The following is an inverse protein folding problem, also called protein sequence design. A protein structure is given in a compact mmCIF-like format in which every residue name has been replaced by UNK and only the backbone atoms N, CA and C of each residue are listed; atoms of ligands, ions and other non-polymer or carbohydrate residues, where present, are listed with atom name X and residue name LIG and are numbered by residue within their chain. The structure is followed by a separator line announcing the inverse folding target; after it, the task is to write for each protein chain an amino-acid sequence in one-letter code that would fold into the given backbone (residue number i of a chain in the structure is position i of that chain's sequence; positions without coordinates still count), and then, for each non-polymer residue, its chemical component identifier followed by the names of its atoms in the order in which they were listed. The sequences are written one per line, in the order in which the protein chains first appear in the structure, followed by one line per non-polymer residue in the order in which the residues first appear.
data_IF_675145102828
#
_entry.id   IF_675145102828
#
_cell.length_a   1.000
_cell.length_b   1.000
_cell.length_c   1.000
_cell.angle_alpha   90.00
_cell.angle_beta   90.00
_cell.angle_gamma   90.00
#
_symmetry.space_group_name_H-M   'P 1'
#
loop_
_entity.id
_entity.type
_entity.pdbx_description
1 polymer ?
#
# COMPACT_ATOMS: atom_id res chain seq x y z
N UNK A 1 15.03 -11.13 -71.47
CA UNK A 1 16.09 -11.71 -70.77
C UNK A 1 15.19 -11.02 -69.23
N UNK A 2 15.36 -12.20 -68.08
CA UNK A 2 14.26 -12.71 -67.05
C UNK A 2 15.57 -11.71 -65.95
N UNK A 3 14.96 -10.92 -65.11
CA UNK A 3 15.81 -11.45 -63.48
C UNK A 3 14.22 -11.75 -62.48
N UNK A 4 14.83 -13.15 -62.07
CA UNK A 4 13.86 -13.63 -61.15
C UNK A 4 14.54 -12.78 -59.80
N UNK A 5 13.87 -12.53 -59.18
CA UNK A 5 14.08 -11.72 -57.48
C UNK A 5 13.21 -12.67 -57.00
N UNK A 6 14.13 -13.61 -55.96
CA UNK A 6 13.44 -14.50 -54.96
C UNK A 6 13.87 -14.13 -53.70
N UNK A 7 12.64 -13.35 -52.96
CA UNK A 7 12.46 -12.75 -51.93
C UNK A 7 11.88 -14.33 -51.13
N UNK A 8 13.37 -15.01 -50.35
CA UNK A 8 13.01 -15.79 -49.07
C UNK A 8 12.90 -15.06 -48.49
N UNK A 9 11.31 -15.26 -47.54
CA UNK A 9 10.47 -15.12 -46.46
C UNK A 9 10.85 -15.78 -45.64
N UNK A 10 11.89 -15.62 -44.84
CA UNK A 10 12.48 -16.33 -43.08
C UNK A 10 11.36 -15.84 -42.45
N UNK A 11 10.14 -16.80 -41.97
CA UNK A 11 9.28 -16.72 -41.03
C UNK A 11 9.80 -17.75 -40.02
N UNK A 12 10.58 -17.15 -39.10
CA UNK A 12 11.07 -17.38 -37.72
C UNK A 12 9.48 -17.65 -37.10
N UNK A 13 9.74 -19.10 -36.56
CA UNK A 13 8.09 -19.97 -36.01
C UNK A 13 9.06 -19.47 -34.67
N UNK A 14 8.48 -18.70 -34.24
CA UNK A 14 8.43 -18.81 -32.89
C UNK A 14 7.57 -19.92 -32.35
N UNK A 15 8.23 -21.21 -31.90
CA UNK A 15 7.99 -22.49 -30.85
C UNK A 15 7.26 -21.71 -29.70
N UNK A 16 5.95 -22.01 -29.98
CA UNK A 16 5.64 -21.95 -28.12
C UNK A 16 6.19 -23.10 -27.28
N UNK A 17 6.76 -23.35 -26.62
CA UNK A 17 7.12 -24.12 -25.56
C UNK A 17 5.68 -24.49 -24.65
N UNK A 18 4.69 -24.56 -24.91
CA UNK A 18 3.54 -25.07 -24.21
C UNK A 18 3.82 -26.82 -24.07
N UNK A 19 5.13 -26.97 -23.15
CA UNK A 19 5.23 -28.19 -23.09
C UNK A 19 5.62 -28.55 -21.23
N UNK A 20 4.67 -29.02 -20.63
CA UNK A 20 4.84 -29.78 -19.60
C UNK A 20 4.73 -28.66 -17.89
N UNK A 21 3.60 -28.63 -17.24
CA UNK A 21 3.33 -27.64 -16.40
C UNK A 21 2.43 -28.79 -14.80
N UNK A 22 2.87 -30.29 -15.19
CA UNK A 22 2.32 -31.00 -14.12
C UNK A 22 2.80 -31.56 -12.94
N UNK A 23 3.68 -30.82 -12.72
CA UNK A 23 4.93 -30.91 -11.59
C UNK A 23 5.46 -29.54 -11.08
N UNK A 24 5.36 -28.46 -11.01
CA UNK A 24 5.68 -27.46 -10.38
C UNK A 24 4.58 -26.79 -9.35
N UNK A 25 5.41 -26.49 -7.80
CA UNK A 25 4.31 -26.39 -6.98
C UNK A 25 3.50 -24.72 -7.44
N UNK A 26 3.04 -24.27 -7.14
CA UNK A 26 2.17 -23.03 -7.08
C UNK A 26 3.57 -22.20 -6.81
N UNK A 27 4.69 -22.36 -5.63
CA UNK A 27 5.49 -21.37 -5.74
C UNK A 27 6.75 -21.04 -6.86
N UNK A 28 6.55 -22.33 -7.65
CA UNK A 28 7.58 -22.39 -8.43
C UNK A 28 6.85 -21.31 -9.94
N UNK A 29 5.49 -21.76 -10.09
CA UNK A 29 5.14 -21.29 -10.84
C UNK A 29 4.89 -19.32 -10.95
N UNK A 30 4.79 -19.13 -9.52
CA UNK A 30 4.52 -17.76 -9.11
C UNK A 30 5.88 -16.79 -9.19
N UNK A 31 7.06 -17.70 -8.97
CA UNK A 31 8.32 -17.23 -9.28
C UNK A 31 8.85 -16.92 -10.79
N UNK A 32 8.58 -17.97 -11.41
CA UNK A 32 8.33 -17.96 -13.50
C UNK A 32 7.87 -16.57 -14.17
N UNK A 33 6.37 -16.61 -13.76
CA UNK A 33 5.61 -16.06 -14.38
C UNK A 33 5.90 -14.33 -13.81
N UNK A 34 5.75 -13.93 -12.33
CA UNK A 34 6.39 -12.84 -12.15
C UNK A 34 7.56 -12.28 -11.59
N UNK A 35 8.89 -13.16 -11.65
CA UNK A 35 9.93 -12.56 -11.35
C UNK A 35 10.58 -11.42 -12.72
N UNK A 36 10.50 -12.15 -13.71
CA UNK A 36 10.82 -11.66 -15.15
C UNK A 36 9.51 -10.69 -15.71
N UNK A 37 8.51 -10.84 -15.90
CA UNK A 37 7.38 -9.87 -16.10
C UNK A 37 7.19 -9.09 -15.40
N UNK A 38 7.30 -9.03 -13.89
CA UNK A 38 6.60 -8.14 -12.99
C UNK A 38 7.85 -6.96 -12.50
N UNK A 39 8.84 -7.27 -12.70
CA UNK A 39 9.93 -6.06 -13.25
C UNK A 39 10.09 -5.34 -13.98
N UNK A 40 9.64 -5.94 -15.47
CA UNK A 40 9.48 -5.51 -16.06
C UNK A 40 8.26 -4.14 -16.44
N UNK A 41 7.06 -4.76 -15.76
CA UNK A 41 5.82 -4.31 -15.69
C UNK A 41 6.33 -2.66 -14.02
N UNK A 42 6.71 -3.04 -12.99
CA UNK A 42 7.52 -2.21 -12.52
C UNK A 42 7.88 -0.80 -12.98
N UNK A 43 9.10 -1.92 -13.83
CA UNK A 43 10.00 -0.02 -14.34
C UNK A 43 9.08 0.23 -15.35
N UNK A 44 8.26 -0.20 -16.06
CA UNK A 44 7.67 0.86 -16.81
C UNK A 44 6.59 2.06 -16.00
N UNK A 45 5.93 1.17 -15.37
CA UNK A 45 4.74 2.37 -14.01
C UNK A 45 6.11 3.13 -13.50
N UNK A 46 7.02 2.87 -12.61
CA UNK A 46 8.36 3.70 -12.21
C UNK A 46 8.44 4.67 -12.78
N UNK A 47 8.72 4.50 -14.21
CA UNK A 47 9.37 5.41 -15.22
C UNK A 47 8.55 6.08 -15.52
N UNK A 48 7.55 6.13 -15.79
CA UNK A 48 6.13 7.17 -15.71
C UNK A 48 6.27 8.15 -14.68
N UNK A 49 6.48 7.80 -13.52
CA UNK A 49 6.22 8.21 -12.30
C UNK A 49 7.23 9.31 -11.88
N UNK A 50 8.17 8.60 -11.61
CA UNK A 50 9.41 8.59 -11.19
C UNK A 50 10.99 9.39 -12.33
N UNK A 51 10.84 9.07 -13.63
CA UNK A 51 11.58 9.01 -14.41
C UNK A 51 12.76 7.92 -13.66
N UNK A 52 14.18 7.52 -14.42
CA UNK A 52 14.88 6.66 -14.09
C UNK A 52 15.39 5.71 -12.95
N UNK A 53 15.40 6.90 -11.86
CA UNK A 53 15.32 6.47 -10.30
C UNK A 53 13.95 6.03 -10.06
N UNK A 54 12.71 6.19 -10.48
CA UNK A 54 11.35 5.55 -10.68
C UNK A 54 11.27 3.99 -11.03
N UNK A 55 11.95 3.79 -12.44
CA UNK A 55 12.29 3.01 -13.06
C UNK A 55 13.23 1.52 -12.32
N UNK A 56 13.81 2.23 -11.40
CA UNK A 56 14.99 1.02 -10.77
C UNK A 56 14.25 0.90 -9.86
N UNK A 57 13.31 1.49 -8.44
CA UNK A 57 12.36 1.34 -7.85
C UNK A 57 11.14 0.09 -8.05
N UNK A 58 10.66 0.46 -9.36
CA UNK A 58 9.55 0.05 -10.26
C UNK A 58 9.88 -1.32 -10.10
N UNK A 59 11.21 -1.94 -10.82
CA UNK A 59 11.52 -3.12 -11.29
C UNK A 59 11.93 -3.90 -9.97
N UNK A 60 12.92 -3.37 -8.87
CA UNK A 60 12.84 -3.91 -7.75
C UNK A 60 11.23 -4.94 -7.10
N UNK A 61 10.50 -3.56 -6.84
CA UNK A 61 8.98 -3.72 -6.49
C UNK A 61 8.44 -4.57 -7.46
N UNK A 62 8.79 -4.86 -8.35
CA UNK A 62 7.99 -5.75 -9.33
C UNK A 62 8.69 -7.12 -9.29
N UNK A 63 10.09 -7.00 -8.94
CA UNK A 63 10.43 -8.48 -8.99
C UNK A 63 10.17 -9.18 -7.50
N UNK A 64 10.15 -8.62 -6.56
CA UNK A 64 9.71 -9.07 -5.36
C UNK A 64 8.48 -9.20 -5.10
N UNK A 65 7.08 -8.69 -5.95
CA UNK A 65 5.78 -9.81 -5.82
C UNK A 65 5.85 -10.83 -6.19
N UNK A 66 6.84 -11.25 -7.79
CA UNK A 66 6.91 -12.27 -8.31
C UNK A 66 7.88 -13.21 -7.56
N UNK A 67 8.39 -13.30 -7.00
CA UNK A 67 9.53 -14.29 -6.04
C UNK A 67 8.82 -14.35 -4.36
N UNK A 68 10.15 -15.21 -4.02
CA UNK A 68 9.78 -15.72 -2.50
C UNK A 68 9.74 -14.02 -1.81
N UNK A 69 10.39 -13.29 -2.08
CA UNK A 69 10.48 -12.29 -1.73
C UNK A 69 8.94 -11.47 -1.37
N UNK A 70 8.14 -11.65 -2.07
CA UNK A 70 6.72 -10.68 -2.14
C UNK A 70 6.26 -11.71 -0.41
N UNK A 71 6.38 -13.30 -0.80
CA UNK A 71 5.92 -14.11 0.23
C UNK A 71 6.39 -14.01 2.09
N UNK A 72 7.64 -13.09 1.78
CA UNK A 72 8.34 -12.84 3.05
C UNK A 72 8.03 -11.55 3.49
N UNK A 73 7.39 -10.89 2.89
CA UNK A 73 6.71 -9.70 2.98
C UNK A 73 5.47 -9.62 3.47
N UNK A 74 4.56 -10.30 2.78
CA UNK A 74 3.31 -10.92 3.20
C UNK A 74 3.05 -11.57 4.34
N UNK A 75 4.06 -12.53 5.10
CA UNK A 75 4.13 -12.85 6.23
C UNK A 75 4.11 -11.50 7.21
N UNK A 76 5.39 -11.17 6.67
CA UNK A 76 5.57 -9.53 7.95
C UNK A 76 4.51 -8.78 8.58
N UNK A 77 3.71 -8.94 6.75
CA UNK A 77 2.45 -7.40 7.16
C UNK A 77 1.37 -8.22 7.84
N UNK A 78 0.86 -9.83 7.69
CA UNK A 78 0.16 -10.51 8.18
C UNK A 78 0.67 -10.46 9.55
N UNK A 79 1.35 -10.37 10.36
CA UNK A 79 2.29 -10.73 11.63
C UNK A 79 1.45 -9.41 12.51
N UNK A 80 2.05 -8.03 11.66
CA UNK A 80 1.54 -7.23 12.10
C UNK A 80 0.68 -6.24 12.16
N UNK A 81 -0.50 -7.32 11.11
CA UNK A 81 -1.71 -6.70 10.76
C UNK A 81 -2.83 -7.44 12.35
N UNK A 82 -2.19 -8.62 12.43
CA UNK A 82 -2.97 -9.51 13.72
C UNK A 82 -2.40 -8.77 14.96
N UNK A 83 -1.25 -8.02 15.23
CA UNK A 83 -0.98 -6.98 16.54
C UNK A 83 -2.33 -5.88 16.25
N UNK A 84 -2.33 -5.53 15.09
CA UNK A 84 -2.98 -4.00 15.29
C UNK A 84 -4.27 -4.20 15.52
N UNK A 85 -4.97 -5.90 14.97
CA UNK A 85 -6.00 -6.33 15.45
C UNK A 85 -7.27 -6.09 16.89
N UNK A 86 -5.76 -5.83 17.87
CA UNK A 86 -5.77 -5.78 19.29
C UNK A 86 -6.22 -4.07 19.68
N UNK A 87 -6.68 -3.62 18.84
CA UNK A 87 -6.72 -2.66 18.93
C UNK A 87 -7.91 -2.11 18.89
N UNK A 88 -9.02 -2.08 20.08
CA UNK A 88 -10.16 -1.66 19.99
C UNK A 88 -11.26 -1.15 19.14
N UNK A 89 -10.54 0.26 18.97
CA UNK A 89 -11.31 0.86 17.98
C UNK A 89 -10.93 0.75 17.00
N UNK A 90 -9.78 -0.04 16.35
CA UNK A 90 -9.54 -0.18 15.03
C UNK A 90 -9.96 -1.14 14.10
N UNK A 91 -10.35 -1.05 12.79
CA UNK A 91 -10.73 -1.78 11.73
C UNK A 91 -9.49 -1.95 11.03
N UNK A 92 -9.16 -3.34 11.04
CA UNK A 92 -7.89 -3.65 10.59
C UNK A 92 -8.22 -4.47 9.27
N UNK A 93 -7.57 -4.29 7.95
CA UNK A 93 -7.86 -5.21 6.88
C UNK A 93 -6.73 -4.99 6.32
N UNK A 94 -6.64 -6.33 5.46
CA UNK A 94 -5.24 -6.38 4.67
C UNK A 94 -5.53 -6.50 3.18
N UNK A 95 -4.77 -5.07 2.41
CA UNK A 95 -4.88 -4.93 1.19
C UNK A 95 -3.63 -4.74 0.27
N UNK A 96 -3.62 -4.57 -1.25
CA UNK A 96 -2.69 -4.79 -1.92
C UNK A 96 -1.83 -3.24 -1.92
N UNK A 97 -0.73 -2.80 -2.44
CA UNK A 97 -0.35 -1.65 -2.68
C UNK A 97 -0.14 -1.24 -4.25
N UNK A 98 -0.24 -0.43 -4.52
CA UNK A 98 0.46 0.37 -5.64
C UNK A 98 1.63 -0.60 -6.43
N UNK A 99 2.12 -1.33 -6.10
CA UNK A 99 3.32 -2.71 -6.40
C UNK A 99 3.20 -3.47 -6.06
N UNK A 100 1.53 -4.29 -5.76
CA UNK A 100 1.21 -5.40 -5.61
C UNK A 100 1.53 -6.25 -4.49
N UNK A 101 2.34 -5.49 -3.53
CA UNK A 101 2.86 -5.97 -2.42
C UNK A 101 1.37 -5.85 -1.41
N UNK A 102 1.82 -6.84 -0.32
CA UNK A 102 0.70 -7.08 0.54
C UNK A 102 0.98 -5.75 1.57
N UNK A 103 -0.12 -5.09 1.96
CA UNK A 103 -0.45 -3.76 2.26
C UNK A 103 -1.14 -4.08 3.28
N UNK A 104 -1.86 -3.03 4.55
CA UNK A 104 -2.24 -3.34 5.91
C UNK A 104 -3.31 -1.68 5.71
N UNK A 105 -4.61 -2.61 5.51
CA UNK A 105 -5.25 -0.52 5.84
C UNK A 105 -5.89 -0.70 6.97
N UNK A 106 -5.73 0.27 7.74
CA UNK A 106 -6.28 0.42 9.51
C UNK A 106 -7.07 1.96 9.15
N UNK A 107 -8.92 1.62 9.51
CA UNK A 107 -9.39 2.04 9.84
C UNK A 107 -10.14 2.54 11.36
N UNK A 108 -10.11 4.26 11.66
CA UNK A 108 -10.52 4.81 12.85
C UNK A 108 -11.88 5.59 12.56
N UNK A 109 -12.87 5.31 13.80
CA UNK A 109 -13.51 6.48 13.35
C UNK A 109 -13.57 7.88 13.39
N UNK A 110 -13.85 8.70 12.65
CA UNK A 110 -13.83 10.28 12.59
C UNK A 110 -14.36 10.55 14.83
N UNK A 111 -15.55 9.83 14.76
CA UNK A 111 -16.09 10.30 16.41
C UNK A 111 -15.18 9.51 16.96
N UNK A 112 -14.66 8.91 17.28
CA UNK A 112 -13.82 8.19 18.18
C UNK A 112 -12.50 8.81 18.25
N UNK A 113 -12.26 9.22 16.90
CA UNK A 113 -10.65 10.32 17.47
C UNK A 113 -10.99 11.69 17.54
N UNK A 114 -11.82 12.24 17.05
CA UNK A 114 -12.41 13.61 17.11
C UNK A 114 -13.72 14.02 18.08
N UNK A 115 -13.78 15.21 18.90
CA UNK A 115 -14.96 15.93 19.06
C UNK A 115 -15.61 16.25 17.42
N UNK A 116 -16.90 16.70 17.72
CA UNK A 116 -17.47 17.21 16.65
C UNK A 116 -17.14 18.71 15.94
N UNK A 117 -16.65 19.03 14.72
CA UNK A 117 -15.99 19.80 14.07
C UNK A 117 -14.71 19.89 14.54
N UNK A 118 -14.14 19.32 15.52
CA UNK A 118 -12.42 19.54 16.04
C UNK A 118 -11.84 18.37 14.87
N UNK A 119 -10.46 18.66 15.43
CA UNK A 119 -9.17 17.70 14.92
C UNK A 119 -8.36 17.41 16.35
N UNK A 120 -8.51 18.10 17.22
CA UNK A 120 -7.99 17.56 18.48
C UNK A 120 -8.14 15.98 18.85
N UNK A 121 -7.33 15.18 18.87
CA UNK A 121 -7.37 14.03 19.66
C UNK A 121 -8.31 13.31 20.99
N UNK A 122 -8.98 12.80 20.76
CA UNK A 122 -9.80 12.77 22.36
C UNK A 122 -8.76 11.74 23.11
N UNK A 123 -8.86 11.46 24.16
CA UNK A 123 -8.75 10.58 25.42
C UNK A 123 -8.16 9.17 24.69
N UNK A 124 -9.71 8.55 24.03
CA UNK A 124 -9.71 7.29 23.84
C UNK A 124 -8.64 6.98 22.61
N UNK A 125 -8.63 7.85 21.51
CA UNK A 125 -7.51 8.00 20.17
C UNK A 125 -6.29 8.11 20.62
N UNK A 126 -5.85 8.48 21.89
CA UNK A 126 -4.18 8.68 22.35
C UNK A 126 -4.10 7.40 22.87
N UNK A 127 -4.97 6.59 23.03
CA UNK A 127 -4.67 5.06 24.33
C UNK A 127 -4.46 4.64 22.70
N UNK A 128 -5.60 4.48 21.96
CA UNK A 128 -5.52 3.57 20.83
C UNK A 128 -4.07 3.92 19.80
N UNK A 129 -3.62 5.03 19.25
CA UNK A 129 -2.91 5.94 18.76
C UNK A 129 -1.52 5.16 19.27
N UNK A 130 -1.45 5.47 20.47
CA UNK A 130 -0.53 4.56 21.21
C UNK A 130 0.26 3.38 20.86
N UNK A 131 -0.79 2.74 20.79
CA UNK A 131 -1.20 0.90 21.06
C UNK A 131 -0.51 0.78 19.11
N UNK A 132 -1.04 1.92 18.40
CA UNK A 132 -0.18 1.81 17.14
C UNK A 132 0.98 2.36 16.96
N UNK A 133 1.52 3.17 17.63
CA UNK A 133 2.80 3.55 17.79
C UNK A 133 3.61 2.51 17.54
N UNK A 134 3.35 1.69 19.06
CA UNK A 134 4.17 0.94 19.45
C UNK A 134 4.78 -0.11 18.49
N UNK A 135 3.41 -0.69 17.85
CA UNK A 135 3.71 -1.61 16.69
C UNK A 135 4.16 -1.33 15.60
N UNK A 136 3.85 0.30 14.83
CA UNK A 136 5.24 1.16 13.62
C UNK A 136 6.11 1.29 14.32
N UNK A 137 6.63 0.86 15.68
CA UNK A 137 8.13 1.15 15.85
C UNK A 137 8.76 -0.36 16.03
N UNK A 138 7.70 -1.10 16.71
CA UNK A 138 8.46 -2.76 16.08
C UNK A 138 8.94 -3.32 14.72
N UNK A 139 7.70 -2.47 14.04
CA UNK A 139 8.28 -2.35 12.30
C UNK A 139 9.26 -1.54 11.48
N UNK A 140 9.94 -1.23 11.67
CA UNK A 140 10.81 -0.11 11.19
C UNK A 140 10.42 0.50 9.68
N UNK A 141 10.47 -1.25 9.35
CA UNK A 141 10.29 -1.39 7.61
C UNK A 141 9.33 -1.05 6.85
N UNK A 142 8.76 -0.20 7.33
CA UNK A 142 7.41 0.04 6.83
C UNK A 142 7.12 1.65 6.68
N UNK A 143 6.53 2.02 5.39
CA UNK A 143 5.74 3.20 5.60
C UNK A 143 4.24 3.82 5.43
N UNK A 144 4.30 4.89 6.46
CA UNK A 144 2.32 5.08 6.62
C UNK A 144 1.82 6.17 6.06
N UNK A 145 1.43 5.86 5.74
CA UNK A 145 0.17 7.21 4.48
C UNK A 145 -0.86 7.16 5.49
N UNK A 146 -1.38 8.49 5.91
CA UNK A 146 -2.60 9.10 6.46
C UNK A 146 -3.54 9.73 6.10
N UNK A 147 -4.98 9.49 6.17
CA UNK A 147 -5.74 10.12 4.96
C UNK A 147 -6.72 10.28 6.26
N UNK A 148 -7.43 11.99 5.73
CA UNK A 148 -8.23 12.14 6.95
C UNK A 148 -9.52 12.00 5.70
N UNK A 149 -11.14 11.84 6.06
CA UNK A 149 -12.04 11.80 4.97
C UNK A 149 -13.13 12.52 5.87
N UNK A 150 -13.75 13.12 4.84
CA UNK A 150 -15.38 14.07 5.70
C UNK A 150 -16.37 13.46 5.21
N UNK A 151 -17.72 13.82 5.41
CA UNK A 151 -19.26 13.75 4.71
C UNK A 151 -19.34 14.57 3.71
N UNK A 152 -20.37 14.60 3.12
CA UNK A 152 -20.62 15.99 1.85
C UNK A 152 -21.34 16.88 2.91
N UNK A 153 -21.05 17.41 3.69
CA UNK A 153 -21.65 18.28 4.77
C UNK A 153 -20.46 19.77 4.81
N UNK A 154 -21.28 20.57 4.07
CA UNK A 154 -20.37 21.90 3.84
C UNK A 154 -19.42 22.11 2.61
N UNK A 155 -18.99 23.12 2.62
CA UNK A 155 -17.78 23.59 1.48
C UNK A 155 -16.64 22.71 1.38
N UNK A 156 -16.35 22.50 0.11
CA UNK A 156 -14.85 21.73 -0.56
C UNK A 156 -13.93 22.24 0.05
N UNK A 157 -13.77 23.61 0.91
CA UNK A 157 -13.21 24.76 1.45
C UNK A 157 -12.53 24.25 2.95
N UNK A 158 -13.78 23.82 3.57
CA UNK A 158 -14.33 23.70 5.13
C UNK A 158 -13.44 22.56 4.97
N UNK A 159 -14.05 21.39 4.07
CA UNK A 159 -13.38 20.05 4.44
C UNK A 159 -11.96 19.87 4.40
N UNK A 160 -11.99 20.24 3.37
CA UNK A 160 -10.06 20.07 3.10
C UNK A 160 -9.45 20.61 4.26
N UNK A 161 -10.01 21.92 4.92
CA UNK A 161 -8.80 22.26 5.87
C UNK A 161 -9.39 21.23 7.21
N UNK A 162 -10.50 20.84 7.54
CA UNK A 162 -10.81 19.08 8.78
C UNK A 162 -10.36 18.50 8.21
N UNK A 163 -10.44 18.03 6.90
CA UNK A 163 -9.69 16.67 6.92
C UNK A 163 -7.88 17.14 6.64
N UNK A 164 -7.43 17.66 6.12
CA UNK A 164 -6.16 18.09 6.31
C UNK A 164 -5.77 18.24 7.92
N UNK A 165 -6.33 19.02 8.55
CA UNK A 165 -6.38 18.81 9.85
C UNK A 165 -6.20 17.56 10.69
N UNK A 166 -6.87 16.67 10.51
CA UNK A 166 -7.32 15.58 11.33
C UNK A 166 -5.99 14.68 10.79
N UNK A 167 -5.71 15.15 10.04
CA UNK A 167 -4.68 13.54 9.02
C UNK A 167 -3.47 13.93 9.56
N UNK A 168 -3.11 15.58 10.28
CA UNK A 168 -1.60 16.21 10.21
C UNK A 168 -1.77 16.05 11.91
N UNK A 169 -3.19 15.53 12.94
CA UNK A 169 -2.94 15.33 14.08
C UNK A 169 -2.51 14.17 14.32
N UNK A 170 -3.22 13.25 13.70
CA UNK A 170 -2.46 11.90 13.69
C UNK A 170 -1.00 11.64 13.31
N UNK A 171 -0.54 12.14 12.59
CA UNK A 171 0.76 12.05 11.84
C UNK A 171 1.70 12.94 13.12
N UNK A 172 2.03 13.93 13.96
CA UNK A 172 1.93 14.53 15.10
C UNK A 172 1.91 13.76 16.00
N UNK A 173 0.99 12.90 16.38
CA UNK A 173 1.23 12.00 17.53
C UNK A 173 2.08 10.90 17.59
N UNK A 174 1.93 10.21 16.00
CA UNK A 174 3.00 9.29 15.83
C UNK A 174 4.29 10.00 15.93
N UNK A 175 4.49 10.76 15.45
CA UNK A 175 5.94 11.45 15.65
C UNK A 175 6.41 11.73 17.20
N UNK A 176 5.75 12.15 17.78
CA UNK A 176 5.85 12.45 18.91
C UNK A 176 5.65 11.20 20.07
N UNK A 177 5.19 10.43 19.41
CA UNK A 177 5.12 8.65 20.08
C UNK A 177 6.50 7.96 19.68
N UNK A 178 7.22 8.35 19.06
CA UNK A 178 8.48 8.08 18.30
C UNK A 178 8.50 7.43 16.68
N UNK A 179 7.79 7.43 16.09
CA UNK A 179 7.89 6.72 14.86
C UNK A 179 8.55 8.10 14.12
N UNK A 180 9.20 7.72 13.01
CA UNK A 180 10.28 8.53 12.23
C UNK A 180 9.57 9.29 11.19
N UNK A 181 9.22 10.61 11.82
CA UNK A 181 8.56 11.56 10.65
C UNK A 181 8.73 11.00 9.29
N UNK A 182 9.90 10.25 8.44
CA UNK A 182 10.20 10.06 7.04
C UNK A 182 9.70 9.47 6.57
N UNK A 183 8.84 8.58 7.91
CA UNK A 183 7.96 6.99 7.46
C UNK A 183 6.40 7.73 7.35
N UNK A 184 5.64 8.53 7.10
CA UNK A 184 5.17 9.54 8.10
C UNK A 184 4.70 10.09 6.44
N UNK A 185 3.68 10.37 5.94
CA UNK A 185 2.79 11.09 5.00
C UNK A 185 1.34 11.43 6.13
N UNK A 186 0.93 12.26 5.58
CA UNK A 186 -0.55 12.52 5.72
C UNK A 186 -1.02 13.76 4.66
N UNK A 187 -2.28 13.57 4.33
CA UNK A 187 -3.00 14.44 3.48
C UNK A 187 -4.51 14.07 3.72
N UNK A 188 -5.36 15.16 3.23
CA UNK A 188 -7.08 14.98 3.60
C UNK A 188 -7.41 15.08 2.31
N UNK A 189 -8.52 14.08 2.38
CA UNK A 189 -9.19 13.94 1.30
C UNK A 189 -10.85 13.92 1.42
N UNK A 190 -11.04 15.21 0.88
CA UNK A 190 -12.52 15.58 1.07
C UNK A 190 -13.21 15.30 0.51
N UNK A 191 -14.70 15.19 0.24
CA UNK A 191 -15.99 14.95 -0.66
C UNK A 191 -15.46 13.66 -1.46
N UNK A 192 -14.58 13.29 -0.93
CA UNK A 192 -14.49 12.02 -2.02
C UNK A 192 -14.46 10.16 -0.95
N UNK A 193 -14.68 9.43 -1.58
CA UNK A 193 -14.19 8.08 -1.51
C UNK A 193 -15.65 7.23 -0.02
N UNK A 194 -16.67 7.70 -0.16
CA UNK A 194 -17.80 7.65 0.84
C UNK A 194 -17.54 6.04 0.78
N UNK A 195 -18.17 5.79 2.30
CA UNK A 195 -18.13 4.26 2.59
C UNK A 195 -19.61 4.13 2.78
N UNK A 196 -20.04 4.87 2.90
CA UNK A 196 -21.40 4.75 3.42
C UNK A 196 -22.91 6.18 2.60
N UNK A 197 -23.85 5.85 2.53
CA UNK A 197 -24.39 7.02 2.43
C UNK A 197 -24.26 8.43 3.23
N UNK A 198 -24.00 9.15 2.35
CA UNK A 198 -24.40 10.44 3.23
C UNK A 198 -25.97 10.97 3.22
N UNK A 199 -26.67 10.32 2.88
CA UNK A 199 -28.35 10.73 3.30
C UNK A 199 -28.19 10.75 4.60
N UNK A 200 -27.92 9.57 5.24
CA UNK A 200 -27.98 9.49 6.69
C UNK A 200 -27.24 9.62 7.56
N UNK A 201 -27.70 10.37 8.83
CA UNK A 201 -26.65 10.71 9.74
C UNK A 201 -25.46 9.57 10.31
N UNK A 202 -25.95 8.13 10.40
CA UNK A 202 -25.13 7.17 10.58
C UNK A 202 -24.15 6.73 9.57
N UNK A 203 -24.54 7.55 8.39
CA UNK A 203 -23.43 6.73 7.24
C UNK A 203 -22.71 8.22 6.82
N UNK A 204 -23.33 9.12 7.27
CA UNK A 204 -22.22 10.79 7.23
C UNK A 204 -21.33 10.22 8.40
N UNK A 205 -21.50 9.54 9.67
CA UNK A 205 -20.50 9.21 10.59
C UNK A 205 -19.37 8.33 10.24
N UNK A 206 -19.63 6.93 9.40
CA UNK A 206 -19.05 6.07 8.50
C UNK A 206 -18.02 7.00 7.46
N UNK A 207 -18.64 8.16 6.97
CA UNK A 207 -17.86 8.65 5.89
C UNK A 207 -16.64 9.61 6.46
N UNK A 208 -16.78 10.13 7.74
CA UNK A 208 -16.01 10.78 9.22
C UNK A 208 -15.24 10.13 9.27
N UNK A 209 -13.99 9.52 8.88
CA UNK A 209 -12.69 8.58 9.44
C UNK A 209 -11.86 9.23 9.26
N UNK A 210 -10.74 8.41 9.58
CA UNK A 210 -9.32 8.18 9.24
C UNK A 210 -8.78 6.92 8.89
N UNK A 211 -8.07 6.69 7.81
CA UNK A 211 -7.47 5.29 6.94
C UNK A 211 -5.61 5.89 6.56
N UNK A 212 -5.18 4.80 7.48
CA UNK A 212 -3.87 4.60 7.72
C UNK A 212 -3.44 3.34 7.11
N UNK A 213 -2.48 3.42 5.66
CA UNK A 213 -2.14 2.60 4.71
C UNK A 213 -0.93 2.01 5.48
N UNK A 214 -0.50 0.79 5.47
CA UNK A 214 1.17 0.68 5.84
C UNK A 214 1.66 -0.37 4.95
N UNK A 215 2.39 0.40 4.50
CA UNK A 215 3.25 -0.66 3.23
C UNK A 215 4.76 -1.06 3.61
N UNK A 216 5.39 -2.06 2.93
CA UNK A 216 6.50 -2.36 3.15
C UNK A 216 7.46 -1.01 2.08
N UNK A 217 8.35 -0.65 2.80
CA UNK A 217 9.47 0.18 2.43
C UNK A 217 10.60 -0.16 1.70
N UNK A 218 11.53 0.37 0.94
CA UNK A 218 12.78 -0.14 0.35
C UNK A 218 13.68 -1.03 1.36
N UNK A 219 13.60 -0.71 2.58
CA UNK A 219 14.55 -1.61 3.55
C UNK A 219 13.72 -3.27 3.24
N UNK A 220 12.62 -3.20 3.93
CA UNK A 220 11.77 -4.34 3.70
C UNK A 220 11.76 -5.56 2.79
N UNK A 221 12.36 -4.53 1.54
CA UNK A 221 11.93 -5.14 0.36
C UNK A 221 13.61 -5.99 -0.12
N UNK A 222 14.63 -4.91 0.16
CA UNK A 222 15.73 -5.71 0.17
C UNK A 222 16.08 -6.59 0.94
N UNK A 223 15.87 -6.36 2.01
CA UNK A 223 15.81 -7.53 3.23
C UNK A 223 15.62 -9.07 2.44
N UNK A 224 14.01 -8.70 2.24
CA UNK A 224 13.45 -9.35 1.94
C UNK A 224 13.67 -10.66 0.00
N UNK A 225 14.07 -9.81 -0.51
CA UNK A 225 15.55 -10.01 -1.87
C UNK A 225 16.61 -10.96 -1.48
N UNK A 226 17.12 -10.31 -0.54
CA UNK A 226 18.56 -11.26 0.11
C UNK A 226 18.12 -12.47 0.80
N UNK A 227 16.92 -12.46 1.41
CA UNK A 227 16.43 -13.56 2.28
C UNK A 227 16.13 -14.59 0.83
N UNK A 228 15.36 -14.48 0.17
CA UNK A 228 14.70 -15.21 -0.95
C UNK A 228 15.58 -15.52 -1.79
N UNK A 229 16.90 -15.50 -1.97
CA UNK A 229 18.26 -15.55 -3.00
C UNK A 229 18.70 -16.48 -1.91
N UNK A 230 18.66 -16.70 -0.88
CA UNK A 230 19.54 -17.65 0.24
C UNK A 230 19.02 -19.08 0.13
N UNK A 231 17.16 -19.65 -0.17
CA UNK A 231 16.49 -20.70 -0.48
C UNK A 231 16.48 -21.22 -1.54
#
# INVERSE_FOLDING_TARGET
MKKNNIYTAAILSGALLLGSCNSMTNLGKGALIGGGGGAAVGAGVGAMIGGGKGAGIGAAIGAAVGSGAGMLIGRKMDKQAEQLKAIENAKVETTTDANGLKAIKVTFDGGILFPTNGSTLSSTARTDLSQFAASLRQNPETNVQVYGFTDNTGTLAVNQKVSDARAAAVKTYLVDSGVSSSRITAAGRPLTDYVASNETAAGRAQNRRVEIYISANAEMIRQAEAQAAQQ
#
